data_IF_367297855274
#
_entry.id   IF_367297855274
#
_cell.length_a   1.000
_cell.length_b   1.000
_cell.length_c   1.000
_cell.angle_alpha   90.00
_cell.angle_beta   90.00
_cell.angle_gamma   90.00
#
_symmetry.space_group_name_H-M   'P 1'
#
loop_
_entity.id
_entity.type
_entity.pdbx_description
1 polymer ?
#
# COMPACT_ATOMS: atom_id res chain seq x y z
N UNK A 1 10.73 7.55 12.08
CA UNK A 1 10.40 6.34 11.79
C UNK A 1 10.59 5.64 10.70
N UNK A 2 9.71 6.71 9.50
CA UNK A 2 9.48 6.07 8.23
C UNK A 2 11.61 5.54 7.21
N UNK A 3 12.16 6.86 8.14
CA UNK A 3 13.39 6.79 7.79
C UNK A 3 14.13 5.55 8.13
N UNK A 4 14.09 4.28 9.03
CA UNK A 4 14.69 3.34 9.78
C UNK A 4 14.56 1.89 9.06
N UNK A 5 13.71 2.25 8.52
CA UNK A 5 13.51 0.65 7.50
C UNK A 5 13.38 0.68 5.56
N UNK A 6 13.98 0.07 5.52
CA UNK A 6 14.36 -0.28 3.49
C UNK A 6 13.48 -0.80 2.94
N UNK A 7 12.71 -1.59 3.46
CA UNK A 7 11.37 -2.62 2.97
C UNK A 7 10.09 -1.93 3.62
N UNK A 8 9.22 -2.24 3.09
CA UNK A 8 7.72 -1.47 3.37
C UNK A 8 6.60 -2.21 2.39
N UNK A 9 6.09 -3.29 3.25
CA UNK A 9 4.85 -3.81 2.58
C UNK A 9 3.30 -2.77 3.30
N UNK A 10 2.21 -2.72 1.99
CA UNK A 10 1.18 -1.84 2.31
C UNK A 10 0.27 -3.18 1.95
N UNK A 11 -0.67 -3.31 2.90
CA UNK A 11 -1.73 -4.01 2.90
C UNK A 11 -2.91 -3.46 3.06
N UNK A 12 -3.65 -3.91 2.07
CA UNK A 12 -5.06 -3.10 1.27
C UNK A 12 -6.25 -4.48 1.44
N UNK A 13 -7.62 -4.27 1.78
CA UNK A 13 -8.09 -5.21 1.66
C UNK A 13 -8.82 -5.13 0.64
N UNK A 14 -9.15 -4.44 0.11
CA UNK A 14 -9.96 -4.29 -1.51
C UNK A 14 -8.86 -3.18 -2.01
N UNK A 15 -8.78 -3.30 -3.67
CA UNK A 15 -8.46 -2.09 -4.54
C UNK A 15 -8.65 -0.86 -4.09
N UNK A 16 -8.10 0.27 -4.37
CA UNK A 16 -8.24 1.79 -4.09
C UNK A 16 -8.16 2.12 -2.27
N UNK A 17 -8.16 0.82 -1.68
CA UNK A 17 -7.58 1.32 -0.19
C UNK A 17 -6.69 1.18 0.36
N UNK A 18 -5.61 1.28 -0.63
CA UNK A 18 -4.09 1.90 -0.33
C UNK A 18 -4.02 3.44 -0.93
N UNK A 19 -4.63 3.73 -1.93
CA UNK A 19 -4.61 5.04 -2.43
C UNK A 19 -5.33 5.78 -1.48
N UNK A 20 -7.15 6.02 -1.17
CA UNK A 20 -7.54 6.29 -0.15
C UNK A 20 -6.64 6.68 0.97
N UNK A 21 -6.20 5.27 1.92
CA UNK A 21 -5.50 5.35 2.89
C UNK A 21 -4.63 5.74 3.42
N UNK A 22 -3.33 5.69 2.25
CA UNK A 22 -1.36 5.62 2.37
C UNK A 22 -1.29 6.40 1.07
N UNK A 23 -2.20 6.85 0.07
CA UNK A 23 -1.85 7.08 -1.30
C UNK A 23 -0.68 8.69 -1.32
N UNK A 24 -0.62 9.45 -0.24
CA UNK A 24 -0.11 10.23 0.22
C UNK A 24 1.61 9.82 0.54
N UNK A 25 1.67 8.79 1.64
CA UNK A 25 2.67 8.20 2.09
C UNK A 25 3.60 6.94 1.12
N UNK A 26 3.12 6.46 0.28
CA UNK A 26 3.57 5.13 -1.06
C UNK A 26 4.83 6.26 -1.60
N UNK A 27 4.09 7.45 -1.99
CA UNK A 27 4.94 8.43 -2.65
C UNK A 27 6.10 8.75 -2.12
N UNK A 28 5.67 9.11 -0.93
CA UNK A 28 6.62 9.51 -0.16
C UNK A 28 8.26 8.83 0.34
N UNK A 29 7.64 8.00 0.20
CA UNK A 29 8.83 5.97 0.54
C UNK A 29 9.24 6.17 -0.60
N UNK A 30 8.17 6.21 -2.09
CA UNK A 30 9.31 5.90 -3.65
C UNK A 30 10.16 6.91 -3.41
N UNK A 31 10.20 7.90 -3.11
CA UNK A 31 10.93 9.67 -3.16
C UNK A 31 12.29 9.37 -2.02
N UNK A 32 12.11 8.41 -1.49
CA UNK A 32 12.76 8.75 -0.17
C UNK A 32 13.69 7.07 -0.73
N UNK A 33 13.63 7.14 -1.69
CA UNK A 33 14.25 5.37 -2.51
C UNK A 33 13.85 4.30 -1.49
N UNK A 34 12.44 4.21 -0.95
CA UNK A 34 12.52 3.12 -0.56
C UNK A 34 11.33 1.98 -1.05
N UNK A 35 12.05 0.56 -0.76
CA UNK A 35 11.13 -1.00 -1.48
C UNK A 35 9.77 -0.40 -1.12
N UNK A 36 9.09 -0.58 -1.35
CA UNK A 36 7.29 -0.15 -1.33
C UNK A 36 6.49 -1.44 -2.07
N UNK A 37 6.37 -2.21 -1.66
CA UNK A 37 5.50 -3.66 -1.95
C UNK A 37 3.93 -3.41 -1.97
N UNK A 38 3.04 -3.49 -2.25
CA UNK A 38 1.48 -3.69 -2.14
C UNK A 38 1.07 -4.25 -2.45
N UNK A 39 0.22 -4.97 -1.51
CA UNK A 39 -0.79 -6.33 -1.11
C UNK A 39 -1.97 -6.21 -1.24
N UNK A 40 -2.95 -6.53 -2.28
CA UNK A 40 -4.30 -6.44 -2.55
C UNK A 40 -5.02 -7.60 -2.09
N UNK A 41 -5.80 -7.99 -0.92
CA UNK A 41 -6.33 -9.09 -0.54
C UNK A 41 -7.41 -10.22 -1.29
N UNK A 42 -8.38 -9.02 -2.03
CA UNK A 42 -9.08 -9.01 -2.20
C UNK A 42 -9.18 -8.18 -4.17
N UNK A 43 -10.42 -8.53 -4.97
CA UNK A 43 -10.37 -8.02 -6.20
C UNK A 43 -11.73 -6.40 -5.84
N UNK A 44 -12.50 -6.51 -4.93
CA UNK A 44 -13.35 -6.00 -4.52
C UNK A 44 -14.67 -5.57 -5.26
N UNK A 45 -14.93 -7.25 -5.39
CA UNK A 45 -16.30 -7.97 -5.57
C UNK A 45 -16.63 -8.07 -4.66
N UNK A 46 -17.80 -7.27 -3.90
CA UNK A 46 -19.03 -7.98 -2.91
C UNK A 46 -19.48 -9.02 -3.26
N UNK A 47 -19.43 -9.80 -4.34
CA UNK A 47 -20.06 -10.73 -4.61
C UNK A 47 -19.44 -11.96 -5.01
N UNK A 48 -18.79 -12.90 -3.99
CA UNK A 48 -18.21 -14.18 -3.67
C UNK A 48 -19.32 -15.52 -4.21
N UNK A 49 -19.97 -15.07 -5.84
CA UNK A 49 -21.10 -16.63 -6.14
C UNK A 49 -22.35 -16.10 -5.39
#
# INVERSE_FOLDING_TARGET
MLRLFNKILVIAAHPDDEILGVGGTIPLLVQMKKQVDVLIFTDGSSTQY
#
